data_IF_027857729114
#
_entry.id   IF_027857729114
#
_cell.length_a   1.000
_cell.length_b   1.000
_cell.length_c   1.000
_cell.angle_alpha   90.00
_cell.angle_beta   90.00
_cell.angle_gamma   90.00
#
_symmetry.space_group_name_H-M   'P 1'
#
loop_
_entity.id
_entity.type
_entity.pdbx_description
1 polymer ?
#
# COMPACT_ATOMS: atom_id res chain seq x y z
N UNK A 1 -12.10 -37.63 8.70
CA UNK A 1 -13.96 -37.09 8.65
C UNK A 1 -13.46 -35.88 7.01
N UNK A 2 -13.96 -36.52 5.76
CA UNK A 2 -13.83 -36.02 4.99
C UNK A 2 -15.10 -35.40 4.62
N UNK A 3 -14.97 -34.21 4.08
CA UNK A 3 -16.43 -33.23 3.88
C UNK A 3 -17.31 -33.95 2.42
N UNK A 4 -18.24 -34.15 3.08
CA UNK A 4 -18.57 -34.83 1.10
C UNK A 4 -18.75 -33.59 -0.26
N UNK A 5 -18.43 -34.13 -0.77
CA UNK A 5 -18.31 -33.08 -2.13
C UNK A 5 -19.84 -32.46 -2.50
N UNK A 6 -21.14 -33.08 -1.59
CA UNK A 6 -22.23 -32.80 -2.48
C UNK A 6 -22.47 -31.24 -1.05
N UNK A 7 -21.57 -31.20 -0.58
CA UNK A 7 -22.09 -29.96 0.74
C UNK A 7 -21.22 -28.94 0.31
N UNK A 8 -20.21 -29.18 -0.47
CA UNK A 8 -19.38 -27.71 -1.44
C UNK A 8 -20.21 -27.35 -2.04
N UNK A 9 -20.29 -28.40 -3.11
CA UNK A 9 -21.65 -28.00 -4.39
C UNK A 9 -22.47 -27.41 -4.25
N UNK A 10 -23.47 -27.86 -2.95
CA UNK A 10 -24.00 -26.51 -2.31
C UNK A 10 -23.64 -25.26 -1.80
N UNK A 11 -23.24 -25.64 -1.50
CA UNK A 11 -22.36 -24.19 -0.57
C UNK A 11 -22.07 -23.08 -1.99
N UNK A 12 -21.30 -23.81 -3.17
CA UNK A 12 -21.38 -22.97 -4.10
C UNK A 12 -22.54 -22.44 -5.02
N UNK A 13 -23.31 -23.22 -5.08
CA UNK A 13 -24.95 -22.80 -5.91
C UNK A 13 -25.55 -21.91 -4.87
N UNK A 14 -25.48 -22.07 -3.61
CA UNK A 14 -26.30 -21.11 -2.63
C UNK A 14 -25.76 -19.84 -2.52
N UNK A 15 -24.20 -19.51 -2.51
CA UNK A 15 -23.44 -18.27 -1.99
C UNK A 15 -22.97 -18.00 -0.85
N UNK A 16 -23.89 -18.68 0.57
CA UNK A 16 -23.66 -18.42 1.75
C UNK A 16 -23.80 -19.80 2.77
N UNK A 17 -22.79 -19.86 3.52
CA UNK A 17 -23.60 -21.13 4.33
C UNK A 17 -24.86 -21.55 5.00
N UNK A 18 -25.59 -20.44 5.44
CA UNK A 18 -26.56 -20.19 6.22
C UNK A 18 -27.74 -20.76 5.16
N UNK A 19 -27.94 -20.62 4.09
CA UNK A 19 -28.37 -21.06 3.08
C UNK A 19 -28.53 -22.71 2.45
N UNK A 20 -27.77 -22.87 3.30
CA UNK A 20 -27.29 -24.13 3.09
C UNK A 20 -28.14 -25.31 4.01
N UNK A 21 -28.23 -26.80 3.66
CA UNK A 21 -29.08 -27.73 4.55
C UNK A 21 -28.58 -28.17 5.42
N UNK A 22 -28.89 -28.16 6.69
CA UNK A 22 -28.33 -28.25 7.98
C UNK A 22 -27.23 -29.64 8.09
N UNK A 23 -27.32 -30.64 7.68
CA UNK A 23 -26.11 -31.68 7.16
C UNK A 23 -24.91 -30.51 6.36
N UNK A 24 -25.20 -30.10 5.40
CA UNK A 24 -24.02 -29.42 4.65
C UNK A 24 -23.41 -28.16 5.34
N UNK A 25 -24.14 -27.39 6.42
CA UNK A 25 -23.99 -26.37 7.38
C UNK A 25 -23.06 -27.26 8.56
N UNK A 26 -23.40 -28.16 8.79
CA UNK A 26 -22.70 -28.74 10.40
C UNK A 26 -21.07 -28.95 9.58
N UNK A 27 -21.70 -29.95 8.84
CA UNK A 27 -19.73 -30.68 7.89
C UNK A 27 -18.83 -29.61 7.38
N UNK A 28 -19.36 -28.49 6.80
CA UNK A 28 -18.64 -27.23 6.60
C UNK A 28 -18.29 -26.15 7.48
N UNK A 29 -18.84 -26.24 8.49
CA UNK A 29 -18.54 -25.41 9.70
C UNK A 29 -17.56 -26.52 10.72
N UNK A 30 -17.38 -27.54 11.03
CA UNK A 30 -16.53 -28.60 11.44
C UNK A 30 -14.98 -28.35 10.51
N UNK A 31 -15.22 -28.65 9.59
CA UNK A 31 -14.15 -28.98 8.20
C UNK A 31 -12.90 -26.83 8.62
N UNK A 32 -14.11 -25.99 8.74
CA UNK A 32 -13.02 -24.56 9.06
C UNK A 32 -12.75 -24.88 10.39
N UNK A 33 -13.29 -25.33 11.25
CA UNK A 33 -12.70 -24.77 12.95
C UNK A 33 -11.98 -25.77 13.13
N UNK A 34 -11.85 -27.14 12.51
CA UNK A 34 -10.82 -27.94 12.69
C UNK A 34 -9.72 -27.06 12.00
N UNK A 35 -9.75 -26.93 11.44
CA UNK A 35 -8.16 -26.30 10.22
C UNK A 35 -7.90 -24.95 11.03
N UNK A 36 -8.50 -24.16 11.48
CA UNK A 36 -9.00 -22.51 12.10
C UNK A 36 -8.02 -23.05 13.09
N UNK A 37 -8.43 -24.18 14.37
CA UNK A 37 -7.56 -24.45 15.26
C UNK A 37 -6.43 -25.17 15.36
N UNK A 38 -6.26 -25.79 14.41
CA UNK A 38 -5.21 -26.32 13.77
C UNK A 38 -4.40 -25.25 13.80
N UNK A 39 -4.64 -24.19 12.74
CA UNK A 39 -3.24 -22.76 12.46
C UNK A 39 -3.41 -22.12 13.65
N UNK A 40 -3.85 -22.19 14.53
CA UNK A 40 -3.60 -21.37 15.49
C UNK A 40 -2.82 -22.40 16.84
N UNK A 41 -3.07 -23.37 17.08
CA UNK A 41 -1.91 -24.09 18.17
C UNK A 41 -0.27 -24.24 17.26
N UNK A 42 -0.38 -24.20 16.24
CA UNK A 42 0.99 -24.00 15.44
C UNK A 42 1.76 -22.46 15.54
N UNK A 43 0.83 -21.75 16.29
CA UNK A 43 1.21 -20.19 16.02
C UNK A 43 2.07 -19.89 17.40
N UNK A 44 2.34 -20.28 17.89
CA UNK A 44 3.23 -20.74 19.35
C UNK A 44 2.79 -19.37 20.25
N UNK A 45 1.95 -19.30 20.32
CA UNK A 45 1.25 -18.08 20.95
C UNK A 45 1.17 -18.54 22.30
N UNK A 46 1.88 -18.10 23.51
CA UNK A 46 1.85 -18.94 24.87
C UNK A 46 0.92 -18.85 25.64
N UNK A 47 -0.08 -17.97 25.32
CA UNK A 47 -1.05 -18.20 26.14
C UNK A 47 -3.09 -17.97 25.46
N UNK A 48 -2.96 -18.53 24.37
CA UNK A 48 -3.86 -18.85 23.66
C UNK A 48 -4.67 -20.18 24.27
N UNK A 49 -5.35 -20.32 25.25
CA UNK A 49 -6.75 -21.51 25.18
C UNK A 49 -7.61 -21.06 24.39
N UNK A 50 -7.73 -22.19 23.28
CA UNK A 50 -8.71 -21.93 22.48
C UNK A 50 -10.09 -22.04 23.60
N UNK A 51 -11.17 -21.03 23.01
CA UNK A 51 -12.21 -21.30 23.69
C UNK A 51 -13.26 -21.76 22.77
N UNK A 52 -13.65 -23.31 23.16
CA UNK A 52 -14.06 -24.13 21.48
C UNK A 52 -15.74 -23.59 21.79
N UNK A 53 -16.35 -23.07 22.37
CA UNK A 53 -17.74 -22.58 21.52
C UNK A 53 -17.37 -20.85 21.41
N UNK A 54 -17.16 -20.15 21.36
CA UNK A 54 -16.69 -18.89 20.49
C UNK A 54 -16.09 -18.56 19.20
N UNK A 55 -15.00 -19.48 18.50
CA UNK A 55 -14.25 -19.46 17.53
C UNK A 55 -15.30 -20.22 16.63
N UNK A 56 -16.04 -21.10 16.88
CA UNK A 56 -16.64 -22.15 15.87
C UNK A 56 -17.61 -21.76 14.73
N UNK A 57 -18.50 -20.42 14.91
CA UNK A 57 -19.11 -19.87 13.90
C UNK A 57 -18.49 -18.96 13.98
N UNK A 58 -17.33 -17.95 14.09
CA UNK A 58 -16.40 -16.77 13.48
C UNK A 58 -15.44 -17.40 12.42
N UNK A 59 -14.89 -18.96 12.47
CA UNK A 59 -14.18 -19.39 11.93
C UNK A 59 -14.78 -19.64 10.12
N UNK A 60 -16.10 -20.23 9.81
CA UNK A 60 -16.48 -20.30 8.52
C UNK A 60 -16.73 -18.85 8.27
N UNK A 61 -17.41 -17.84 9.07
CA UNK A 61 -17.85 -16.38 8.31
C UNK A 61 -16.40 -15.56 8.02
N UNK A 62 -15.64 -15.52 8.74
CA UNK A 62 -13.85 -14.88 7.99
C UNK A 62 -13.71 -15.85 6.80
N UNK A 63 -13.93 -17.10 7.04
CA UNK A 63 -13.33 -17.88 5.51
C UNK A 63 -14.21 -17.01 4.35
N UNK A 64 -15.66 -16.86 4.52
CA UNK A 64 -16.39 -16.64 3.31
C UNK A 64 -16.44 -15.00 3.30
N UNK A 65 -15.90 -14.51 4.48
CA UNK A 65 -15.68 -13.00 3.86
C UNK A 65 -14.31 -12.62 2.95
N UNK A 66 -13.74 -13.67 3.51
CA UNK A 66 -12.24 -13.41 2.81
C UNK A 66 -12.24 -13.92 1.14
N UNK A 67 -12.64 -14.96 1.41
CA UNK A 67 -13.64 -15.13 -0.23
C UNK A 67 -14.33 -14.30 -0.62
N UNK A 68 -15.03 -13.53 -0.01
CA UNK A 68 -15.63 -12.27 -0.80
C UNK A 68 -14.82 -10.74 -1.33
N UNK A 69 -14.43 -10.67 -0.56
CA UNK A 69 -12.80 -9.32 -0.54
C UNK A 69 -11.65 -9.89 -0.79
N UNK A 70 -11.43 -10.95 -1.11
CA UNK A 70 -9.77 -10.78 -1.63
C UNK A 70 -10.02 -11.41 -2.77
N UNK A 71 -8.84 -11.68 -3.71
CA UNK A 71 -8.71 -12.12 -5.34
C UNK A 71 -7.55 -12.43 -4.99
N UNK A 72 -7.15 -13.89 -5.98
CA UNK A 72 -6.30 -14.66 -6.22
C UNK A 72 -5.31 -13.72 -7.05
N UNK A 73 -3.92 -13.82 -6.92
CA UNK A 73 -2.80 -12.86 -7.73
C UNK A 73 -3.07 -12.47 -9.27
N UNK A 74 -4.05 -13.58 -9.58
CA UNK A 74 -4.87 -13.54 -11.39
C UNK A 74 -6.14 -12.67 -11.48
N UNK A 75 -6.53 -12.41 -10.71
CA UNK A 75 -7.54 -11.36 -10.07
C UNK A 75 -9.29 -12.55 -10.28
N UNK A 76 -8.68 -13.66 -10.13
CA UNK A 76 -10.08 -14.49 -10.04
C UNK A 76 -10.54 -14.51 -8.30
N UNK A 77 -11.69 -14.66 -8.24
CA UNK A 77 -12.29 -15.18 -7.10
C UNK A 77 -12.00 -16.34 -6.59
N UNK A 78 -11.52 -16.63 -5.39
CA UNK A 78 -11.02 -17.68 -5.06
C UNK A 78 -12.27 -18.65 -4.55
N UNK A 79 -13.81 -18.47 -4.95
CA UNK A 79 -14.17 -19.61 -4.68
C UNK A 79 -14.59 -20.43 -6.09
N UNK A 80 -14.61 -19.63 -7.17
CA UNK A 80 -14.28 -20.07 -8.37
C UNK A 80 -12.94 -20.78 -8.85
N UNK A 81 -12.09 -20.24 -8.52
CA UNK A 81 -10.43 -21.17 -8.29
C UNK A 81 -10.39 -22.44 -7.86
N UNK A 82 -11.26 -22.35 -6.40
CA UNK A 82 -11.43 -23.53 -5.30
C UNK A 82 -11.83 -24.66 -6.16
N UNK A 83 -13.41 -24.42 -7.41
CA UNK A 83 -13.72 -25.34 -7.86
C UNK A 83 -12.66 -25.43 -9.40
N UNK A 84 -11.89 -24.91 -9.82
CA UNK A 84 -11.51 -24.83 -11.36
C UNK A 84 -10.02 -26.03 -10.99
N UNK A 85 -9.65 -25.61 -9.59
CA UNK A 85 -8.45 -26.85 -9.49
C UNK A 85 -8.46 -27.94 -9.31
N UNK A 86 -9.89 -28.31 -9.22
CA UNK A 86 -9.93 -29.98 -9.21
C UNK A 86 -11.05 -30.29 -10.45
N UNK A 87 -11.49 -29.15 -11.62
CA UNK A 87 -12.06 -29.64 -12.48
C UNK A 87 -11.39 -30.80 -13.30
N UNK A 88 -9.70 -31.64 -13.38
CA UNK A 88 -9.63 -32.36 -13.71
C UNK A 88 -9.37 -33.86 -13.23
N UNK A 89 -9.93 -33.84 -12.54
CA UNK A 89 -9.97 -35.28 -11.80
C UNK A 89 -11.75 -35.44 -10.63
N UNK A 90 -12.83 -36.13 -11.12
CA UNK A 90 -13.97 -36.07 -10.69
C UNK A 90 -13.45 -36.89 -9.52
N UNK A 91 -13.56 -37.83 -9.48
CA UNK A 91 -12.94 -38.47 -8.51
C UNK A 91 -12.46 -37.99 -7.00
N UNK A 92 -11.23 -37.08 -6.99
CA UNK A 92 -10.53 -36.74 -6.14
C UNK A 92 -10.59 -34.86 -6.08
N UNK A 93 -12.06 -34.53 -6.68
CA UNK A 93 -12.20 -33.46 -6.79
C UNK A 93 -12.82 -32.38 -4.94
N UNK A 94 -13.42 -33.61 -4.52
CA UNK A 94 -13.44 -33.01 -2.66
C UNK A 94 -11.96 -32.93 -1.70
N UNK A 95 -10.94 -33.63 -2.62
CA UNK A 95 -9.64 -33.45 -1.60
C UNK A 95 -8.91 -32.62 -1.85
N UNK A 96 -9.44 -32.23 -3.75
CA UNK A 96 -8.61 -30.78 -4.22
C UNK A 96 -9.38 -29.69 -3.66
N UNK A 97 -10.31 -29.50 -3.19
CA UNK A 97 -10.83 -28.58 -2.83
C UNK A 97 -10.77 -28.32 -1.61
N UNK A 98 -11.13 -29.19 -1.03
CA UNK A 98 -10.51 -29.36 1.10
C UNK A 98 -9.06 -29.06 1.21
N UNK A 99 -8.22 -29.43 0.19
CA UNK A 99 -6.80 -28.58 -0.03
C UNK A 99 -6.72 -27.32 -0.05
N UNK A 100 -7.25 -26.58 -1.51
CA UNK A 100 -7.52 -25.49 -1.37
C UNK A 100 -7.95 -24.38 -0.56
N UNK A 101 -9.27 -25.19 0.08
CA UNK A 101 -9.82 -24.16 1.01
C UNK A 101 -8.96 -24.09 2.44
N UNK A 102 -7.80 -25.34 2.86
CA UNK A 102 -7.00 -25.49 4.19
C UNK A 102 -6.08 -24.26 3.91
N UNK A 103 -5.63 -24.03 2.53
CA UNK A 103 -4.80 -23.00 2.36
C UNK A 103 -5.07 -21.80 2.08
N UNK A 104 -6.20 -21.18 1.72
CA UNK A 104 -6.95 -20.22 1.84
C UNK A 104 -7.32 -19.79 3.65
N UNK A 105 -7.76 -20.48 4.65
CA UNK A 105 -7.92 -20.99 5.76
C UNK A 105 -6.81 -20.15 6.60
N UNK A 106 -5.84 -21.11 5.94
CA UNK A 106 -4.53 -20.57 6.58
C UNK A 106 -4.17 -19.16 6.46
N UNK A 107 -4.53 -18.36 5.29
CA UNK A 107 -4.29 -17.01 4.95
C UNK A 107 -5.31 -16.53 6.12
N UNK A 108 -6.60 -16.40 6.23
CA UNK A 108 -7.33 -16.51 7.01
C UNK A 108 -7.02 -16.09 8.45
N UNK A 109 -6.46 -17.28 9.07
CA UNK A 109 -6.08 -17.59 10.40
C UNK A 109 -4.70 -16.35 10.20
N UNK A 110 -4.00 -16.06 9.77
CA UNK A 110 -2.55 -15.41 9.69
C UNK A 110 -3.31 -14.02 9.64
N UNK A 111 -4.68 -13.36 9.21
CA UNK A 111 -4.73 -12.31 9.09
C UNK A 111 -5.85 -11.82 10.28
N UNK A 112 -6.74 -13.19 10.42
CA UNK A 112 -7.32 -12.79 12.01
C UNK A 112 -6.36 -12.69 13.02
N UNK A 113 -4.65 -13.22 13.07
CA UNK A 113 -3.90 -13.22 14.26
C UNK A 113 -3.02 -11.74 14.10
N UNK A 114 -3.07 -11.16 12.90
CA UNK A 114 -2.80 -9.71 12.83
C UNK A 114 -3.98 -8.68 13.13
N UNK A 115 -5.39 -8.80 13.08
CA UNK A 115 -5.17 -8.05 13.99
C UNK A 115 -5.89 -8.12 15.15
N UNK A 116 -6.41 -9.16 15.55
CA UNK A 116 -6.37 -10.04 16.52
C UNK A 116 -5.49 -9.78 17.77
N UNK A 117 -4.74 -9.95 17.62
CA UNK A 117 -3.16 -10.20 18.14
C UNK A 117 -1.95 -9.43 17.81
N UNK A 118 -2.28 -8.20 17.49
CA UNK A 118 -0.94 -7.37 17.02
C UNK A 118 0.15 -7.69 18.00
N UNK A 119 1.40 -7.50 17.49
CA UNK A 119 2.48 -8.26 17.91
C UNK A 119 3.03 -7.70 19.41
N UNK A 120 3.43 -8.10 20.26
CA UNK A 120 3.72 -7.07 22.08
C UNK A 120 3.80 -5.81 21.83
N UNK A 121 4.91 -5.16 20.68
CA UNK A 121 5.30 -4.34 20.77
C UNK A 121 4.35 -3.11 20.11
N UNK A 122 2.83 -3.39 20.29
CA UNK A 122 2.11 -2.80 19.23
C UNK A 122 1.00 -2.18 20.04
N UNK A 123 1.39 -1.13 20.82
CA UNK A 123 0.33 -0.57 21.99
C UNK A 123 -0.78 0.45 21.40
N UNK A 124 -2.12 0.47 21.78
CA UNK A 124 -2.85 0.90 21.31
C UNK A 124 -2.21 2.72 21.97
N UNK A 125 -2.26 3.41 20.17
CA UNK A 125 -2.35 5.09 21.00
C UNK A 125 -3.50 5.65 22.15
N UNK A 126 -4.35 4.82 22.30
CA UNK A 126 -5.28 5.38 23.79
C UNK A 126 -4.50 4.42 24.88
N UNK A 127 -3.78 3.85 24.66
CA UNK A 127 -3.10 3.54 25.95
C UNK A 127 -2.98 4.15 27.02
N UNK A 128 -3.49 4.50 28.18
CA UNK A 128 -3.10 5.54 29.24
C UNK A 128 -1.88 4.79 30.06
N UNK A 129 -1.25 5.81 30.23
CA UNK A 129 0.65 5.54 30.43
C UNK A 129 0.34 6.36 32.05
N UNK A 130 0.91 5.53 32.90
CA UNK A 130 0.97 5.59 34.27
C UNK A 130 -0.33 4.97 35.46
N UNK A 131 -0.03 4.53 36.49
CA UNK A 131 -1.09 4.07 37.06
C UNK A 131 -1.66 4.78 38.24
N UNK A 132 -1.07 6.00 37.91
CA UNK A 132 -2.13 6.98 38.94
C UNK A 132 -2.95 8.23 38.38
N UNK A 133 -3.98 8.09 38.11
CA UNK A 133 -5.22 8.45 37.71
C UNK A 133 -4.81 9.70 37.08
N UNK A 134 -3.67 9.53 35.91
CA UNK A 134 -3.86 10.41 34.81
C UNK A 134 -4.61 9.90 33.46
N UNK A 135 -5.05 11.25 32.68
CA UNK A 135 -5.35 10.58 31.49
C UNK A 135 -4.71 10.64 30.18
N UNK A 136 -3.50 10.37 30.46
CA UNK A 136 -2.40 11.16 29.59
C UNK A 136 -2.10 9.41 28.59
N UNK A 137 -2.06 9.75 27.76
CA UNK A 137 -2.09 8.24 26.46
C UNK A 137 -0.64 8.32 25.85
N UNK A 138 -0.53 7.25 25.38
CA UNK A 138 0.66 7.38 23.93
C UNK A 138 0.40 7.93 23.18
N UNK A 139 -1.26 8.57 22.67
CA UNK A 139 -1.00 9.55 21.16
C UNK A 139 -0.77 11.01 21.95
N UNK A 140 -1.20 11.48 23.27
CA UNK A 140 -0.68 12.97 23.85
C UNK A 140 1.00 12.73 23.88
N UNK A 141 1.86 11.56 23.75
CA UNK A 141 3.15 11.81 23.73
C UNK A 141 3.82 11.77 21.84
N UNK A 142 2.83 11.26 20.85
CA UNK A 142 3.03 11.67 19.80
C UNK A 142 3.64 12.81 19.62
N UNK A 143 4.64 13.56 18.55
CA UNK A 143 4.49 15.41 18.16
C UNK A 143 3.42 15.37 17.20
N UNK A 144 2.41 16.22 17.31
CA UNK A 144 1.61 16.83 16.73
C UNK A 144 0.31 16.75 16.94
N UNK A 145 -0.52 17.57 16.78
CA UNK A 145 -1.79 17.40 16.80
C UNK A 145 -2.32 16.73 15.31
N UNK A 146 -2.83 15.59 15.42
CA UNK A 146 -3.27 14.52 13.97
C UNK A 146 -4.71 15.00 13.56
N UNK A 147 -4.93 15.79 12.45
CA UNK A 147 -5.92 16.37 11.64
C UNK A 147 -5.87 14.79 10.99
N UNK A 148 -6.69 13.83 10.96
CA UNK A 148 -7.34 13.28 10.37
C UNK A 148 -7.38 13.40 8.75
N UNK A 149 -8.39 14.29 8.63
CA UNK A 149 -8.66 15.15 7.48
C UNK A 149 -7.57 16.22 6.80
N UNK A 150 -6.90 16.42 7.45
CA UNK A 150 -5.66 17.67 6.59
C UNK A 150 -5.09 15.86 6.04
N UNK A 151 -4.75 15.20 7.03
CA UNK A 151 -3.69 13.65 6.76
C UNK A 151 -4.61 13.21 5.34
N UNK A 152 -5.35 12.89 5.20
CA UNK A 152 -6.39 12.42 3.70
C UNK A 152 -6.14 13.33 2.90
N UNK A 153 -6.70 14.86 3.30
CA UNK A 153 -6.43 15.44 2.40
C UNK A 153 -5.02 15.88 1.65
N UNK A 154 -3.80 15.67 2.58
CA UNK A 154 -2.35 15.56 1.81
C UNK A 154 -1.91 14.58 1.20
N UNK A 155 -2.58 13.37 1.56
CA UNK A 155 -2.44 11.98 0.82
C UNK A 155 -3.16 11.95 -0.53
N UNK A 156 -4.01 12.70 -0.95
CA UNK A 156 -4.94 12.93 -2.42
C UNK A 156 -3.53 13.96 -3.14
N UNK A 157 -3.74 14.64 -2.59
CA UNK A 157 -2.86 16.00 -3.07
C UNK A 157 -1.44 15.16 -3.77
N UNK A 158 -0.80 14.36 -2.53
CA UNK A 158 0.35 14.00 -3.14
C UNK A 158 0.34 12.73 -4.47
N UNK A 159 -0.67 11.75 -4.10
CA UNK A 159 -1.42 11.12 -5.44
C UNK A 159 -1.36 11.57 -6.99
N UNK A 160 -2.21 12.85 -6.75
CA UNK A 160 -2.73 13.71 -7.38
C UNK A 160 -1.28 14.12 -7.98
N UNK A 161 -0.43 14.97 -7.32
CA UNK A 161 0.86 15.30 -7.89
C UNK A 161 1.76 14.38 -7.99
N UNK A 162 1.66 13.49 -7.92
CA UNK A 162 2.33 11.73 -8.54
C UNK A 162 1.98 11.90 -10.06
N UNK A 163 0.53 11.51 -10.33
CA UNK A 163 0.30 11.15 -11.40
C UNK A 163 0.92 12.72 -12.28
N UNK A 164 0.74 13.73 -11.56
CA UNK A 164 0.64 14.98 -12.66
C UNK A 164 2.96 15.13 -13.41
N UNK A 165 3.29 14.75 -12.26
CA UNK A 165 4.65 14.86 -12.46
C UNK A 165 5.20 13.73 -13.37
N UNK A 166 4.51 12.60 -12.92
CA UNK A 166 4.33 11.65 -14.25
C UNK A 166 4.23 11.82 -15.94
N UNK A 167 3.08 12.82 -15.98
CA UNK A 167 2.42 13.19 -17.14
C UNK A 167 4.18 14.28 -17.85
N UNK A 168 4.08 15.00 -17.11
CA UNK A 168 5.54 16.51 -17.32
C UNK A 168 6.61 15.65 -17.04
N UNK A 169 6.84 14.92 -16.67
CA UNK A 169 8.50 14.38 -16.65
C UNK A 169 8.74 13.16 -18.30
N UNK A 170 7.21 12.79 -18.71
CA UNK A 170 7.37 12.16 -19.53
C UNK A 170 7.81 13.37 -21.03
N UNK A 171 6.83 14.31 -20.99
CA UNK A 171 7.28 15.66 -21.50
C UNK A 171 8.90 16.41 -21.85
N UNK A 172 9.04 15.84 -20.44
CA UNK A 172 10.43 17.24 -20.23
C UNK A 172 11.83 16.59 -21.22
N UNK A 173 12.02 17.54 -21.47
CA UNK A 173 13.93 17.79 -22.55
C UNK A 173 14.69 17.05 -21.54
N UNK A 174 15.56 16.17 -22.09
CA UNK A 174 16.60 15.76 -21.20
C UNK A 174 16.72 17.40 -20.53
N UNK A 175 17.64 18.57 -21.16
CA UNK A 175 18.07 19.99 -20.54
C UNK A 175 17.14 20.21 -19.27
N UNK A 176 16.03 20.12 -19.48
CA UNK A 176 15.26 20.22 -18.24
C UNK A 176 15.61 19.36 -17.27
N UNK A 177 15.49 18.12 -17.45
CA UNK A 177 16.17 17.21 -16.55
C UNK A 177 17.00 16.96 -15.90
N UNK A 178 17.86 17.46 -16.41
CA UNK A 178 19.58 17.65 -15.79
C UNK A 178 19.16 18.79 -14.94
N UNK A 179 18.57 19.89 -15.55
CA UNK A 179 18.74 20.72 -14.54
C UNK A 179 17.71 20.98 -13.18
N UNK A 180 17.04 20.22 -13.65
CA UNK A 180 16.39 19.99 -12.30
C UNK A 180 17.26 18.98 -11.11
N UNK A 181 17.44 18.04 -11.98
CA UNK A 181 18.19 16.86 -11.36
C UNK A 181 19.62 18.03 -10.34
N UNK A 182 20.07 18.80 -10.98
CA UNK A 182 21.20 19.30 -10.32
C UNK A 182 20.82 20.53 -9.32
N UNK A 183 19.48 20.79 -9.49
CA UNK A 183 19.15 21.86 -8.57
C UNK A 183 18.52 20.65 -7.00
N UNK A 184 18.24 19.44 -7.75
CA UNK A 184 17.45 18.34 -6.39
C UNK A 184 18.73 17.80 -5.28
N UNK A 185 20.23 18.22 -6.10
CA UNK A 185 21.44 17.74 -5.99
C UNK A 185 22.29 19.01 -4.99
N UNK A 186 21.48 19.71 -5.31
CA UNK A 186 21.86 21.39 -4.64
C UNK A 186 23.27 21.84 -5.46
N UNK A 187 23.53 21.03 -6.73
CA UNK A 187 24.62 21.63 -7.22
C UNK A 187 24.27 22.76 -8.43
N UNK A 188 25.10 23.68 -8.40
CA UNK A 188 24.83 24.79 -9.21
C UNK A 188 24.76 24.75 -10.65
N UNK A 189 23.98 25.29 -11.24
CA UNK A 189 23.70 25.05 -12.61
C UNK A 189 24.63 25.84 -13.40
N UNK A 190 25.45 26.33 -12.91
CA UNK A 190 26.66 27.08 -13.71
C UNK A 190 27.82 25.84 -13.27
N UNK A 191 27.94 24.85 -12.49
CA UNK A 191 28.76 24.33 -12.24
C UNK A 191 29.40 23.31 -13.68
N UNK A 192 30.20 23.03 -14.16
CA UNK A 192 30.59 22.64 -15.45
C UNK A 192 30.22 20.71 -15.36
N UNK A 193 30.10 20.32 -14.15
CA UNK A 193 29.29 19.10 -14.04
C UNK A 193 28.02 19.38 -15.17
N UNK A 194 27.66 20.28 -14.36
CA UNK A 194 25.97 20.46 -14.83
C UNK A 194 25.74 20.52 -16.81
N UNK A 195 27.18 21.85 -17.07
CA UNK A 195 26.40 22.26 -18.44
C UNK A 195 27.18 21.00 -19.21
N UNK A 196 28.39 19.62 -18.71
CA UNK A 196 28.35 18.75 -19.50
C UNK A 196 27.82 17.42 -19.54
N UNK A 197 26.58 17.37 -18.16
CA UNK A 197 25.76 16.22 -18.45
C UNK A 197 24.67 16.75 -19.12
N UNK A 198 24.31 18.16 -19.36
CA UNK A 198 23.19 18.79 -19.91
C UNK A 198 23.34 18.97 -22.20
N UNK A 199 24.96 19.34 -21.94
CA UNK A 199 25.46 19.37 -23.58
C UNK A 199 25.33 20.65 -23.88
N UNK A 200 24.73 21.62 -22.99
CA UNK A 200 24.28 23.19 -23.18
C UNK A 200 25.02 24.36 -22.37
N UNK A 201 25.03 25.18 -22.90
CA UNK A 201 25.83 26.48 -21.96
C UNK A 201 24.68 26.72 -20.92
N UNK A 202 25.71 27.41 -19.68
CA UNK A 202 24.44 27.82 -18.38
C UNK A 202 22.99 28.29 -19.01
N UNK A 203 23.47 29.67 -19.48
CA UNK A 203 22.28 30.22 -20.26
C UNK A 203 20.89 29.68 -20.09
N UNK A 204 21.13 28.15 -20.85
CA UNK A 204 20.26 27.72 -21.81
C UNK A 204 19.82 26.47 -20.33
N UNK A 205 20.50 26.22 -19.98
CA UNK A 205 19.76 25.25 -18.75
C UNK A 205 19.26 26.29 -17.73
N UNK A 206 19.72 27.18 -17.57
CA UNK A 206 18.61 28.24 -16.12
C UNK A 206 17.40 28.43 -17.63
N UNK A 207 17.73 28.80 -19.00
CA UNK A 207 16.03 29.13 -19.64
C UNK A 207 15.26 27.43 -19.67
N UNK A 208 16.12 26.50 -19.28
CA UNK A 208 15.12 24.64 -19.68
C UNK A 208 14.84 25.18 -18.16
N UNK A 209 15.04 25.57 -17.07
CA UNK A 209 14.71 25.05 -16.06
C UNK A 209 13.49 25.84 -15.92
N UNK A 210 13.12 27.49 -15.91
CA UNK A 210 12.44 28.68 -15.80
C UNK A 210 11.16 27.62 -17.02
N UNK A 211 11.63 27.41 -18.37
CA UNK A 211 10.62 27.32 -18.82
C UNK A 211 9.91 25.53 -18.24
N UNK A 212 10.80 24.51 -17.81
CA UNK A 212 10.02 23.46 -17.25
C UNK A 212 8.87 24.29 -16.26
N UNK A 213 9.23 24.96 -15.39
CA UNK A 213 9.06 25.75 -14.32
C UNK A 213 7.24 26.20 -15.01
N UNK A 214 7.55 26.96 -15.47
CA UNK A 214 6.29 28.06 -16.52
C UNK A 214 5.30 26.87 -16.81
N UNK A 215 5.67 25.79 -17.73
CA UNK A 215 5.14 24.72 -18.16
C UNK A 215 3.91 23.93 -17.23
N UNK A 216 4.78 23.63 -16.10
CA UNK A 216 4.17 22.99 -14.88
C UNK A 216 3.10 24.10 -14.78
N UNK A 217 2.97 25.01 -14.10
CA UNK A 217 2.41 25.99 -13.90
C UNK A 217 1.28 26.29 -14.99
N UNK A 218 1.77 26.75 -16.20
CA UNK A 218 0.50 26.81 -16.93
C UNK A 218 -0.51 25.79 -17.20
N UNK A 219 0.65 24.28 -16.79
CA UNK A 219 -0.63 23.21 -17.21
C UNK A 219 -1.41 23.08 -15.97
N UNK A 220 -1.11 22.82 -15.08
CA UNK A 220 -1.54 23.05 -13.64
C UNK A 220 -2.87 24.35 -13.37
N UNK A 221 -2.43 25.24 -13.62
CA UNK A 221 -3.38 26.40 -14.12
C UNK A 221 -4.62 26.01 -14.94
N UNK A 222 -4.04 25.68 -16.07
CA UNK A 222 -5.06 25.16 -16.88
C UNK A 222 -6.24 24.54 -16.54
N UNK A 223 -5.69 23.03 -16.37
CA UNK A 223 -6.70 22.35 -15.77
C UNK A 223 -7.19 22.12 -14.51
N UNK A 224 -6.69 23.10 -13.98
CA UNK A 224 -7.65 22.97 -12.29
C UNK A 224 -7.80 24.56 -12.08
N UNK A 225 -8.65 25.08 -13.23
CA UNK A 225 -9.33 26.26 -13.39
C UNK A 225 -9.73 26.64 -12.35
N UNK A 226 -10.76 25.79 -12.19
CA UNK A 226 -12.10 25.85 -11.07
C UNK A 226 -11.43 25.61 -9.46
N UNK A 227 -10.40 25.37 -9.19
CA UNK A 227 -9.96 24.93 -7.95
C UNK A 227 -9.73 26.30 -7.10
N UNK A 228 -8.99 26.44 -6.20
CA UNK A 228 -8.72 27.21 -5.26
C UNK A 228 -7.46 27.86 -5.99
N UNK A 229 -6.85 28.41 -6.22
CA UNK A 229 -5.40 29.05 -6.29
C UNK A 229 -4.48 28.86 -5.17
N UNK A 230 -5.12 28.62 -4.03
CA UNK A 230 -4.06 28.02 -2.90
C UNK A 230 -4.06 26.80 -2.91
N UNK A 231 -5.14 25.96 -3.50
CA UNK A 231 -4.47 24.48 -3.93
C UNK A 231 -3.63 24.13 -4.62
N UNK A 232 -3.93 24.95 -5.80
CA UNK A 232 -3.24 24.91 -7.10
C UNK A 232 -1.86 25.27 -6.81
N UNK A 233 -1.36 26.29 -5.90
CA UNK A 233 -0.23 26.50 -5.31
C UNK A 233 0.52 25.60 -4.58
N UNK A 234 -0.14 24.68 -3.46
CA UNK A 234 0.01 23.34 -2.80
C UNK A 234 0.42 22.82 -4.05
N UNK A 235 -0.66 22.14 -5.21
CA UNK A 235 -0.32 20.94 -5.55
C UNK A 235 0.86 20.85 -6.74
N UNK A 236 1.11 22.90 -7.42
CA UNK A 236 2.35 22.81 -7.85
C UNK A 236 3.61 22.31 -7.42
N UNK A 237 4.09 22.67 -5.92
CA UNK A 237 4.80 22.54 -4.88
C UNK A 237 4.83 21.26 -4.71
N UNK A 238 4.00 20.31 -4.56
CA UNK A 238 4.35 18.92 -4.29
C UNK A 238 4.34 18.54 -5.85
N UNK A 239 3.89 18.38 -7.38
CA UNK A 239 4.28 18.24 -8.28
C UNK A 239 5.49 18.89 -8.27
N UNK A 240 6.47 19.39 -8.16
CA UNK A 240 7.88 19.67 -8.13
C UNK A 240 8.33 18.81 -7.29
N UNK A 241 8.13 18.67 -5.69
CA UNK A 241 8.96 17.55 -5.01
C UNK A 241 8.53 16.14 -5.94
N UNK A 242 7.67 15.24 -6.24
CA UNK A 242 7.36 14.63 -7.10
C UNK A 242 8.44 14.62 -7.90
N UNK A 243 8.44 15.74 -9.14
CA UNK A 243 9.33 15.68 -9.86
C UNK A 243 10.90 15.43 -9.72
N UNK A 244 11.14 15.85 -8.63
CA UNK A 244 13.02 15.75 -8.08
C UNK A 244 13.20 14.41 -8.03
N UNK A 245 12.04 13.74 -6.41
CA UNK A 245 12.04 12.53 -6.89
C UNK A 245 12.30 11.58 -8.40
N UNK A 246 11.21 12.04 -9.64
CA UNK A 246 11.70 11.17 -10.88
C UNK A 246 12.68 11.32 -11.45
N UNK A 247 13.38 13.06 -11.30
CA UNK A 247 14.88 12.80 -12.10
C UNK A 247 15.79 12.50 -11.08
N UNK A 248 15.48 12.34 -9.99
CA UNK A 248 16.52 11.27 -9.38
C UNK A 248 17.20 10.09 -9.61
N UNK A 249 15.91 9.34 -9.41
CA UNK A 249 15.74 8.09 -10.05
C UNK A 249 15.93 7.82 -11.19
N UNK A 250 15.74 8.97 -12.70
CA UNK A 250 16.36 8.58 -13.81
C UNK A 250 18.03 9.00 -13.96
N UNK A 251 18.31 9.92 -13.25
CA UNK A 251 19.58 10.05 -13.55
C UNK A 251 20.67 9.42 -12.32
N UNK A 252 20.51 8.33 -11.61
CA UNK A 252 21.38 7.43 -11.50
C UNK A 252 21.01 6.37 -12.48
N UNK A 253 20.10 6.19 -13.36
CA UNK A 253 20.52 5.16 -14.56
C UNK A 253 21.51 5.79 -15.67
N UNK A 254 21.57 7.31 -15.56
CA UNK A 254 21.70 7.99 -16.67
C UNK A 254 23.01 8.36 -16.45
N UNK A 255 23.92 7.55 -17.38
CA UNK A 255 25.68 8.00 -17.34
C UNK A 255 26.04 9.19 -17.44
N UNK A 256 25.52 10.39 -18.22
CA UNK A 256 26.20 11.57 -18.66
C UNK A 256 25.85 12.51 -16.64
N UNK A 257 24.86 11.94 -15.96
CA UNK A 257 24.74 12.46 -14.69
C UNK A 257 25.86 12.26 -13.79
N UNK A 258 26.89 11.16 -14.46
CA UNK A 258 27.48 10.98 -13.04
C UNK A 258 28.34 11.66 -12.42
N UNK A 259 29.03 12.95 -13.24
CA UNK A 259 29.62 13.88 -12.53
C UNK A 259 29.10 14.57 -11.50
N UNK A 260 27.31 14.68 -11.53
CA UNK A 260 26.28 15.77 -10.81
C UNK A 260 26.54 14.82 -9.65
N UNK A 261 26.37 13.79 -9.44
CA UNK A 261 26.49 12.23 -8.24
C UNK A 261 27.94 12.95 -7.19
N UNK A 262 28.94 12.75 -8.39
CA UNK A 262 30.09 12.88 -7.76
C UNK A 262 30.09 14.80 -6.70
N UNK A 263 29.84 15.62 -7.69
CA UNK A 263 29.57 16.65 -7.06
C UNK A 263 29.36 16.84 -6.21
N UNK A 264 28.00 16.11 -5.24
CA UNK A 264 27.10 16.30 -4.38
C UNK A 264 27.44 15.66 -3.62
N UNK A 265 28.89 15.03 -3.31
CA UNK A 265 29.46 14.24 -2.42
C UNK A 265 28.86 12.89 -1.87
N UNK A 266 27.61 12.14 -3.15
CA UNK A 266 27.46 11.31 -2.17
C UNK A 266 26.06 11.10 -1.26
N UNK A 267 25.81 12.68 -0.57
CA UNK A 267 24.50 12.51 0.06
C UNK A 267 23.47 11.70 -0.78
N UNK A 268 22.65 11.36 0.41
CA UNK A 268 21.79 10.33 -0.37
C UNK A 268 20.05 10.93 0.18
N UNK A 269 19.43 11.02 -1.23
CA UNK A 269 18.24 11.60 -1.43
C UNK A 269 17.72 13.09 -0.62
N UNK A 270 16.70 13.59 -1.51
CA UNK A 270 16.00 14.88 -1.11
C UNK A 270 15.79 14.52 0.10
N UNK A 271 15.96 15.19 0.95
CA UNK A 271 15.55 15.19 2.57
C UNK A 271 14.32 15.77 2.32
N UNK A 272 13.17 14.56 2.81
CA UNK A 272 12.01 15.60 3.05
C UNK A 272 11.89 16.49 4.15
N UNK A 273 11.74 17.51 3.75
CA UNK A 273 12.23 18.69 4.21
C UNK A 273 11.02 18.83 5.90
N UNK A 274 12.06 18.36 6.97
CA UNK A 274 10.91 18.22 8.34
C UNK A 274 10.26 19.42 8.85
N UNK A 275 8.78 19.23 9.18
CA UNK A 275 8.05 19.65 9.53
C UNK A 275 8.44 21.04 10.14
N UNK A 276 8.44 22.19 9.30
CA UNK A 276 8.26 23.87 10.37
C UNK A 276 6.90 24.05 10.53
N UNK A 277 6.63 23.83 11.89
CA UNK A 277 5.11 24.53 12.92
C UNK A 277 5.45 26.16 12.11
N UNK A 278 4.51 26.21 11.29
CA UNK A 278 3.70 28.03 12.03
C UNK A 278 3.28 27.85 12.82
#
# INVERSE_FOLDING_TARGET
MDCALEHWREWKAKCALDRCAPAAREALREFAVRRFRRCLSRGNLPDYAPDAETDAPHAWHLFETHLLTAATRQGKRYKDWLFERGAGAEADLARAIEGGAALILRGVVREYLRQEWSPPHVLSLQTVLGSDGGSLTLEDLLPGDWDTAEDVCRRELEDLARREAQKFFRRCRRPERIALLARTLQVSLAHPAATAAAGCRKTLLFSSLNRLADTVKSGLLQRYAAEDPAVVRRLALAVFEALSALVFRWGRAEKSAAGLFREAGGRPEPVRRRRHKA
#
